data_IF_350436958837
#
_entry.id   IF_350436958837
#
_cell.length_a   1.000
_cell.length_b   1.000
_cell.length_c   1.000
_cell.angle_alpha   90.00
_cell.angle_beta   90.00
_cell.angle_gamma   90.00
#
_symmetry.space_group_name_H-M   'P 1'
#
loop_
_entity.id
_entity.type
_entity.pdbx_description
1 polymer ?
#
# COMPACT_ATOMS: atom_id res chain seq x y z
N UNK A 1 2.69 -0.38 -20.70
CA UNK A 1 2.64 0.27 -19.12
C UNK A 1 3.00 -1.04 -18.48
N UNK A 2 4.06 -0.29 -17.27
CA UNK A 2 4.56 -1.43 -16.25
C UNK A 2 2.81 -2.21 -15.48
N UNK A 3 3.21 -2.90 -14.98
CA UNK A 3 1.96 -2.92 -13.84
C UNK A 3 1.70 -2.17 -12.79
N UNK A 4 2.82 -1.57 -12.30
CA UNK A 4 3.00 -0.33 -11.40
C UNK A 4 2.56 0.73 -11.85
N UNK A 5 2.64 1.12 -13.04
CA UNK A 5 1.96 2.13 -14.13
C UNK A 5 0.30 1.58 -14.22
N UNK A 6 -0.31 0.58 -14.51
CA UNK A 6 -1.77 0.07 -14.61
C UNK A 6 -1.96 0.27 -13.46
N UNK A 7 -1.87 -0.28 -12.31
CA UNK A 7 -1.94 -0.20 -10.95
C UNK A 7 -2.17 1.05 -10.15
N UNK A 8 -1.51 2.28 -10.72
CA UNK A 8 -1.43 3.62 -9.93
C UNK A 8 -2.56 4.48 -11.03
N UNK A 9 -2.72 3.68 -11.95
CA UNK A 9 -3.63 4.67 -13.59
C UNK A 9 -5.05 4.19 -12.55
N UNK A 10 -5.22 2.41 -12.45
CA UNK A 10 -6.73 1.95 -11.62
C UNK A 10 -6.88 2.89 -10.76
N UNK A 11 -5.60 2.92 -9.46
CA UNK A 11 -6.42 3.96 -8.39
C UNK A 11 -6.91 5.46 -8.72
N UNK A 12 -5.56 5.89 -9.46
CA UNK A 12 -6.62 6.87 -10.19
C UNK A 12 -7.94 7.69 -10.59
N UNK A 13 -8.15 6.49 -11.23
CA UNK A 13 -9.75 6.06 -11.78
C UNK A 13 -10.78 5.85 -11.03
N UNK A 14 -10.20 5.15 -9.66
CA UNK A 14 -11.13 4.77 -9.04
C UNK A 14 -11.23 5.95 -7.72
N UNK A 15 -10.11 6.60 -7.14
CA UNK A 15 -10.44 8.04 -6.84
C UNK A 15 -11.05 8.81 -7.41
N UNK A 16 -11.26 9.25 -8.94
CA UNK A 16 -12.15 10.01 -9.26
C UNK A 16 -13.20 9.49 -9.46
N UNK A 17 -13.85 8.48 -9.77
CA UNK A 17 -15.06 7.77 -9.61
C UNK A 17 -15.88 7.46 -8.40
N UNK A 18 -14.92 8.22 -6.95
CA UNK A 18 -15.58 7.87 -5.85
C UNK A 18 -15.65 9.65 -5.13
N UNK A 19 -15.52 10.64 -6.53
CA UNK A 19 -15.42 11.88 -6.18
C UNK A 19 -14.24 12.41 -5.56
N UNK A 20 -13.29 11.76 -5.74
CA UNK A 20 -11.97 12.60 -5.15
C UNK A 20 -11.70 14.36 -6.30
N UNK A 21 -11.54 14.94 -5.79
CA UNK A 21 -10.63 16.07 -6.48
C UNK A 21 -9.15 16.43 -6.61
N UNK A 22 -8.58 17.12 -7.35
CA UNK A 22 -7.26 17.64 -7.39
C UNK A 22 -6.69 16.35 -7.13
N UNK A 23 -6.43 15.16 -7.76
CA UNK A 23 -5.90 14.13 -8.22
C UNK A 23 -4.54 14.03 -9.03
N UNK A 24 -3.52 14.53 -8.41
CA UNK A 24 -2.08 14.53 -9.02
C UNK A 24 -1.17 13.12 -8.58
N UNK A 25 -0.71 13.10 -9.75
CA UNK A 25 0.57 11.68 -9.83
C UNK A 25 1.41 12.77 -9.51
N UNK A 26 2.60 12.43 -8.20
CA UNK A 26 3.65 13.15 -8.15
C UNK A 26 4.80 12.31 -7.53
N UNK A 27 6.01 12.71 -7.40
CA UNK A 27 7.31 11.70 -7.31
C UNK A 27 8.23 12.59 -6.55
N UNK A 28 8.59 11.81 -5.21
CA UNK A 28 9.59 12.02 -4.82
C UNK A 28 11.05 11.21 -4.75
N UNK A 29 11.75 11.41 -5.10
CA UNK A 29 12.81 10.90 -6.05
C UNK A 29 12.57 9.90 -6.90
N UNK A 30 12.22 8.67 -7.06
CA UNK A 30 11.67 7.79 -8.27
C UNK A 30 10.30 6.76 -6.98
N UNK A 31 10.22 7.55 -6.16
CA UNK A 31 8.76 7.01 -5.39
C UNK A 31 7.55 7.70 -5.99
N UNK A 32 6.47 7.16 -6.87
CA UNK A 32 5.67 7.70 -7.36
C UNK A 32 4.46 7.87 -5.96
N UNK A 33 4.04 8.83 -5.58
CA UNK A 33 2.64 8.95 -5.54
C UNK A 33 1.21 9.98 -5.60
N UNK A 34 0.12 9.52 -5.21
CA UNK A 34 -1.36 10.29 -5.25
C UNK A 34 -1.11 11.01 -4.61
N UNK A 35 -1.62 12.56 -4.81
CA UNK A 35 -2.33 13.38 -3.62
C UNK A 35 -3.69 13.75 -3.84
N UNK A 36 -4.76 14.22 -3.59
CA UNK A 36 -5.86 14.35 -3.41
C UNK A 36 -6.48 14.63 -2.69
N UNK A 37 -8.38 15.06 -2.66
CA UNK A 37 -8.79 15.90 -1.82
C UNK A 37 -10.38 14.62 -1.69
N UNK A 38 -10.43 14.25 -0.80
CA UNK A 38 -11.92 13.62 -0.44
C UNK A 38 -12.95 14.63 -0.68
N UNK A 39 -14.26 13.92 -0.88
CA UNK A 39 -15.43 14.69 -0.48
C UNK A 39 -15.42 15.39 0.87
N UNK A 40 -15.02 14.79 2.24
CA UNK A 40 -14.72 15.37 3.85
C UNK A 40 -13.92 16.72 3.24
N UNK A 41 -13.76 16.98 2.29
CA UNK A 41 -12.34 17.85 2.18
C UNK A 41 -10.74 17.82 2.70
N UNK A 42 -10.86 16.94 3.21
CA UNK A 42 -8.98 16.67 3.54
C UNK A 42 -8.44 15.61 2.27
N UNK A 43 -6.93 16.75 2.65
CA UNK A 43 -5.84 16.32 1.50
C UNK A 43 -5.53 14.66 2.11
N UNK A 44 -5.57 14.17 1.26
CA UNK A 44 -4.78 12.95 1.35
C UNK A 44 -3.40 12.39 0.74
N UNK A 45 -2.68 11.50 0.87
CA UNK A 45 -1.62 10.76 0.30
C UNK A 45 -1.48 9.22 -0.04
N UNK A 46 -1.78 8.95 -1.08
CA UNK A 46 -1.76 7.13 -1.64
C UNK A 46 -0.20 7.00 -2.33
N UNK A 47 0.33 6.16 -1.74
CA UNK A 47 1.32 5.20 -2.47
C UNK A 47 0.41 3.52 -2.74
N UNK A 48 1.18 3.53 -3.86
CA UNK A 48 0.48 2.05 -4.86
C UNK A 48 1.43 1.09 -4.51
N UNK A 49 0.79 -0.25 -4.93
CA UNK A 49 1.47 -1.26 -5.19
C UNK A 49 0.65 -2.53 -6.06
N UNK A 50 1.29 -2.34 -7.18
CA UNK A 50 0.27 -3.25 -8.14
C UNK A 50 0.65 -4.85 -8.15
N UNK A 51 -0.49 -5.72 -8.32
CA UNK A 51 0.38 -7.24 -8.84
C UNK A 51 -1.01 -7.53 -10.03
N UNK A 52 -0.55 -8.92 -10.78
CA UNK A 52 -1.84 -9.48 -11.49
C UNK A 52 -1.58 -11.12 -11.10
N UNK A 53 -0.51 -11.31 -10.55
CA UNK A 53 -0.63 -12.55 -9.66
C UNK A 53 0.09 -12.96 -8.36
N UNK A 54 -0.14 -13.43 -7.87
CA UNK A 54 0.49 -14.07 -6.41
C UNK A 54 0.58 -13.32 -5.36
N UNK A 55 1.84 -12.30 -4.53
CA UNK A 55 1.96 -11.20 -3.93
C UNK A 55 2.29 -10.07 -4.40
N UNK A 56 2.06 -8.87 -3.38
CA UNK A 56 2.59 -7.49 -3.84
C UNK A 56 4.14 -7.48 -3.49
N UNK A 57 5.39 -7.17 -4.11
CA UNK A 57 6.36 -6.70 -3.50
C UNK A 57 7.05 -5.28 -3.35
N UNK A 58 7.29 -5.52 -1.70
CA UNK A 58 7.98 -4.27 -1.62
C UNK A 58 9.29 -4.00 -0.84
N UNK A 59 9.61 -3.65 -0.10
CA UNK A 59 11.04 -3.56 0.72
C UNK A 59 10.68 -3.87 1.95
N UNK A 60 11.48 -4.71 2.81
CA UNK A 60 11.95 -4.43 4.28
C UNK A 60 12.30 -2.89 5.00
N UNK A 61 12.88 -1.95 4.25
CA UNK A 61 13.28 -1.04 4.57
C UNK A 61 11.99 0.35 4.21
N UNK A 62 10.85 -0.41 4.23
CA UNK A 62 9.25 0.44 4.78
C UNK A 62 9.18 -0.11 6.43
N UNK A 63 9.64 -1.34 6.72
CA UNK A 63 9.19 -1.00 7.71
C UNK A 63 10.10 -0.41 9.21
N UNK A 64 8.85 0.08 9.76
CA UNK A 64 8.93 0.99 10.84
C UNK A 64 8.26 0.57 11.94
N UNK A 65 8.79 0.34 13.10
CA UNK A 65 7.63 -0.09 14.30
C UNK A 65 6.70 1.52 14.80
N UNK A 66 5.63 1.52 14.84
CA UNK A 66 4.28 2.39 14.51
C UNK A 66 3.05 1.87 15.33
N UNK A 67 2.24 2.39 16.09
CA UNK A 67 1.42 2.71 16.49
C UNK A 67 -0.03 2.96 14.96
N UNK A 68 -0.62 2.33 15.00
CA UNK A 68 -1.74 2.25 13.92
C UNK A 68 -2.79 3.97 14.73
N UNK A 69 -1.94 4.74 13.21
CA UNK A 69 -3.40 5.82 13.08
C UNK A 69 -4.23 6.24 12.02
N UNK A 70 -5.60 5.69 13.07
CA UNK A 70 -6.80 5.55 12.33
C UNK A 70 -6.95 7.51 11.56
N UNK A 71 -6.33 8.29 12.42
CA UNK A 71 -6.48 9.81 11.74
C UNK A 71 -5.48 10.40 11.00
N UNK A 72 -4.92 9.46 10.41
CA UNK A 72 -3.53 9.68 9.40
C UNK A 72 -4.02 10.14 7.72
N UNK A 73 -3.43 10.75 7.34
CA UNK A 73 -4.13 11.09 5.93
C UNK A 73 -2.85 10.55 4.85
N UNK A 74 -1.81 9.24 5.09
CA UNK A 74 -1.55 8.93 4.44
C UNK A 74 -1.78 7.37 4.69
N UNK A 75 -1.68 6.69 2.96
CA UNK A 75 -1.70 5.28 2.52
C UNK A 75 -0.91 4.37 1.67
N UNK A 76 -1.41 3.48 1.76
CA UNK A 76 -1.11 2.67 0.80
C UNK A 76 -2.60 1.45 0.42
N UNK A 77 -2.28 1.41 -1.34
CA UNK A 77 -3.58 1.53 -1.81
C UNK A 77 -3.04 -0.06 -2.56
N UNK A 78 -3.06 -1.35 -2.48
CA UNK A 78 -2.59 -2.75 -2.51
C UNK A 78 -3.85 -2.63 -4.05
N UNK A 79 -3.34 -3.02 -5.52
CA UNK A 79 -4.34 -3.12 -6.03
C UNK A 79 -3.96 -4.51 -7.19
N UNK A 80 -4.76 -5.63 -7.04
CA UNK A 80 -4.84 -6.65 -7.73
C UNK A 80 -5.98 -6.60 -9.10
N UNK A 81 -4.38 -6.85 -10.13
CA UNK A 81 -5.04 -6.74 -11.47
C UNK A 81 -5.19 -7.73 -12.24
N UNK A 82 -5.40 -8.67 -11.86
CA UNK A 82 -5.97 -10.55 -12.14
C UNK A 82 -6.62 -10.70 -11.90
N UNK A 83 -7.45 -10.12 -11.48
CA UNK A 83 -8.84 -10.19 -11.07
C UNK A 83 -9.79 -8.69 -11.59
N UNK A 84 -11.02 -9.63 -12.41
CA UNK A 84 -12.09 -8.55 -12.79
C UNK A 84 -13.49 -8.67 -11.94
N UNK A 85 -13.64 -7.41 -11.12
CA UNK A 85 -13.33 -6.07 -11.09
C UNK A 85 -12.04 -6.23 -10.31
N UNK A 86 -11.06 -5.36 -10.80
CA UNK A 86 -10.12 -4.97 -9.92
C UNK A 86 -10.13 -4.91 -8.71
N UNK A 87 -9.45 -5.83 -7.60
CA UNK A 87 -9.82 -5.69 -6.29
C UNK A 87 -8.35 -4.73 -5.59
N UNK A 88 -9.08 -3.81 -4.67
CA UNK A 88 -8.16 -2.87 -4.03
C UNK A 88 -8.08 -2.95 -2.57
N UNK A 89 -7.00 -3.01 -1.59
CA UNK A 89 -6.81 -3.11 -0.17
C UNK A 89 -5.98 -1.66 0.21
N UNK A 90 -6.99 -1.08 1.33
CA UNK A 90 -6.39 0.47 1.76
C UNK A 90 -5.78 0.41 3.06
N UNK A 91 -4.54 0.62 3.30
CA UNK A 91 -4.10 0.30 4.36
C UNK A 91 -3.69 1.84 5.12
N UNK A 92 -3.76 2.38 6.29
CA UNK A 92 -3.08 3.31 6.17
C UNK A 92 -1.47 3.13 6.74
N UNK A 93 -0.64 4.06 6.39
CA UNK A 93 0.89 4.28 6.49
C UNK A 93 1.27 3.95 7.64
N UNK A 94 0.98 4.38 8.99
CA UNK A 94 1.22 3.30 9.99
C UNK A 94 1.01 2.33 10.30
N UNK A 95 0.10 1.39 9.74
CA UNK A 95 -0.40 -0.18 9.87
C UNK A 95 0.65 -0.38 8.99
N UNK A 96 0.59 -0.12 7.87
CA UNK A 96 1.39 -1.53 6.80
C UNK A 96 3.01 -0.93 7.07
N UNK A 97 3.72 0.14 7.54
CA UNK A 97 4.87 0.41 8.32
C UNK A 97 5.19 -0.67 9.64
N UNK A 98 4.21 -0.77 10.08
CA UNK A 98 4.12 -1.71 11.33
C UNK A 98 4.59 -3.46 11.00
N UNK A 99 3.63 -3.96 10.07
CA UNK A 99 3.14 -5.00 9.86
C UNK A 99 4.47 -5.46 8.84
N UNK A 100 5.39 -4.68 8.56
CA UNK A 100 6.53 -4.75 7.83
C UNK A 100 7.44 -5.27 8.54
N UNK A 101 7.37 -4.22 9.38
CA UNK A 101 8.40 -4.28 10.65
C UNK A 101 8.18 -5.69 11.19
N UNK A 102 6.92 -5.88 11.65
CA UNK A 102 6.56 -7.19 12.59
C UNK A 102 7.00 -8.84 12.21
N UNK A 103 6.22 -8.40 10.27
CA UNK A 103 6.87 -9.83 9.96
C UNK A 103 8.78 -10.02 9.40
N UNK A 104 8.92 -8.98 9.17
CA UNK A 104 10.78 -8.81 9.27
C UNK A 104 11.20 -9.57 10.60
N UNK A 105 10.84 -9.00 11.68
CA UNK A 105 11.30 -9.32 13.07
C UNK A 105 11.08 -10.98 13.19
N UNK A 106 10.08 -11.41 12.85
CA UNK A 106 9.58 -12.87 13.48
C UNK A 106 10.06 -13.75 12.41
N UNK A 107 10.40 -13.33 11.03
CA UNK A 107 11.86 -13.63 9.79
C UNK A 107 12.39 -13.97 10.70
N UNK A 108 13.59 -13.46 11.37
CA UNK A 108 14.82 -13.29 11.51
C UNK A 108 14.73 -14.23 12.98
N UNK A 109 13.58 -14.37 13.63
CA UNK A 109 13.58 -15.34 15.12
C UNK A 109 13.43 -16.27 14.75
N UNK A 110 12.68 -16.67 13.35
CA UNK A 110 12.79 -18.30 13.12
C UNK A 110 14.05 -18.45 12.34
N UNK A 111 15.16 -17.67 11.73
CA UNK A 111 16.36 -17.83 10.92
C UNK A 111 17.62 -17.56 12.13
N UNK A 112 17.22 -17.21 13.12
CA UNK A 112 18.44 -17.67 14.09
C UNK A 112 18.93 -15.67 13.86
N UNK A 113 18.27 -14.42 13.66
CA UNK A 113 18.81 -13.20 13.84
C UNK A 113 19.22 -13.13 11.98
N UNK A 114 19.51 -14.47 11.25
CA UNK A 114 20.12 -14.02 9.44
C UNK A 114 18.83 -14.34 8.72
N UNK A 115 18.72 -13.91 7.34
CA UNK A 115 17.97 -14.30 6.34
C UNK A 115 18.46 -15.64 6.00
N UNK A 116 17.56 -16.80 5.49
CA UNK A 116 17.71 -17.55 4.98
C UNK A 116 19.19 -18.08 3.45
N UNK A 117 19.53 -16.81 2.93
CA UNK A 117 20.31 -16.61 1.66
C UNK A 117 21.00 -15.55 1.34
N UNK A 118 20.24 -14.19 1.90
CA UNK A 118 21.59 -13.30 1.81
C UNK A 118 20.31 -12.10 3.03
N UNK A 119 21.63 -11.81 3.95
CA UNK A 119 20.95 -10.48 5.16
C UNK A 119 20.98 -9.05 4.18
N UNK A 120 21.25 -9.03 2.81
CA UNK A 120 21.61 -7.43 2.36
C UNK A 120 19.81 -7.38 1.87
N UNK A 121 19.22 -8.73 1.51
CA UNK A 121 18.05 -8.46 0.34
C UNK A 121 16.81 -7.82 1.56
N UNK A 122 16.26 -6.92 1.02
CA UNK A 122 15.32 -6.32 1.40
C UNK A 122 14.28 -6.45 0.63
N UNK A 123 13.58 -7.34 -0.11
CA UNK A 123 12.68 -7.71 -0.62
C UNK A 123 11.48 -8.28 0.24
N UNK A 124 10.80 -7.74 0.30
CA UNK A 124 9.25 -8.34 1.41
C UNK A 124 7.96 -8.87 0.50
N UNK A 125 7.23 -9.49 0.38
CA UNK A 125 5.97 -9.91 0.12
C UNK A 125 4.97 -9.54 0.98
N UNK A 126 3.83 -9.00 0.02
CA UNK A 126 2.59 -8.62 1.24
C UNK A 126 1.65 -10.09 0.52
N UNK A 127 0.75 -10.49 1.33
CA UNK A 127 0.05 -11.63 0.71
C UNK A 127 -1.30 -10.74 0.79
N UNK A 128 -2.51 -11.76 -0.07
CA UNK A 128 -3.48 -11.07 0.36
C UNK A 128 -4.17 -11.52 1.83
N UNK A 129 -3.70 -12.69 2.37
CA UNK A 129 -4.39 -12.72 3.42
C UNK A 129 -3.83 -11.79 4.68
N UNK A 130 -2.67 -11.06 4.25
CA UNK A 130 -2.12 -10.06 5.11
C UNK A 130 -3.16 -8.72 5.46
N UNK A 131 -3.74 -8.39 4.17
CA UNK A 131 -4.40 -7.40 4.44
C UNK A 131 -5.99 -7.32 3.81
N UNK A 132 -6.40 -8.95 4.02
CA UNK A 132 -7.72 -8.94 3.85
C UNK A 132 -8.41 -8.26 4.44
N UNK A 133 -8.75 -7.81 5.74
CA UNK A 133 -9.56 -7.12 6.01
C UNK A 133 -9.30 -5.48 5.89
N UNK A 134 -8.64 -4.72 4.75
CA UNK A 134 -8.69 -3.67 4.74
C UNK A 134 -9.12 -3.87 3.02
N UNK A 135 -9.67 -4.39 2.33
CA UNK A 135 -10.44 -4.94 0.97
C UNK A 135 -11.46 -3.60 1.09
N UNK A 136 -11.77 -3.02 0.16
CA UNK A 136 -12.66 -2.07 -0.41
C UNK A 136 -12.64 -0.70 0.84
N UNK A 137 -11.87 -0.68 1.71
CA UNK A 137 -11.73 0.26 2.89
C UNK A 137 -11.34 1.56 2.52
N UNK A 138 -12.35 2.23 1.30
CA UNK A 138 -11.86 3.61 1.04
C UNK A 138 -12.92 4.57 2.34
N UNK A 139 -13.33 4.11 2.87
CA UNK A 139 -13.79 5.04 4.44
C UNK A 139 -12.87 5.57 5.43
N UNK A 140 -11.57 5.03 4.86
CA UNK A 140 -10.80 5.91 6.03
C UNK A 140 -9.94 6.97 5.34
N UNK A 141 -10.11 7.29 3.92
CA UNK A 141 -9.89 8.53 2.82
C UNK A 141 -11.35 9.41 3.00
N UNK A 142 -12.01 9.35 3.80
CA UNK A 142 -13.26 9.95 3.54
C UNK A 142 -14.65 9.79 2.28
N UNK A 143 -14.31 8.27 2.12
CA UNK A 143 -15.31 7.92 0.91
C UNK A 143 -16.42 7.06 1.29
N UNK A 144 -17.46 7.68 1.07
CA UNK A 144 -18.99 6.70 1.24
C UNK A 144 -19.80 5.85 0.53
#
# INVERSE_FOLDING_TARGET
>A
MTTAALGQLAVVQKLKSLGASNVVVQKEGNKPFITFIAPNGKTHKVMTRAKTAGTWQTSTRYGIESVVDNNGSEFWVFIDLGREPNAFYITPLSWIRNDIHQVHLDYLDKHGGHRAQNDESTHHAISVKRIAGWKDNWEQMGFW
#
